data_IF_925353979631
#
_entry.id   IF_925353979631
#
_cell.length_a   1.000
_cell.length_b   1.000
_cell.length_c   1.000
_cell.angle_alpha   90.00
_cell.angle_beta   90.00
_cell.angle_gamma   90.00
#
_symmetry.space_group_name_H-M   'P 1'
#
loop_
_entity.id
_entity.type
_entity.pdbx_description
1 polymer ?
#
# COMPACT_ATOMS: atom_id res chain seq x y z
N UNK A 1 -12.11 -2.63 -43.96
CA UNK A 1 -12.39 -1.07 -43.87
C UNK A 1 -12.49 -0.54 -42.59
N UNK A 2 -11.70 0.18 -41.89
CA UNK A 2 -11.13 0.51 -40.91
C UNK A 2 -12.45 0.89 -40.04
N UNK A 3 -13.89 0.72 -39.68
CA UNK A 3 -14.84 1.68 -39.13
C UNK A 3 -13.98 2.24 -37.72
N UNK A 4 -13.15 3.41 -38.35
CA UNK A 4 -12.71 4.65 -36.97
C UNK A 4 -14.02 5.08 -36.35
N UNK A 5 -14.45 4.82 -35.20
CA UNK A 5 -15.10 5.29 -34.06
C UNK A 5 -14.62 6.87 -34.08
N UNK A 6 -15.71 7.39 -34.66
CA UNK A 6 -16.06 8.85 -34.23
C UNK A 6 -15.82 8.88 -32.84
N UNK A 7 -15.00 9.87 -32.44
CA UNK A 7 -15.14 10.55 -31.51
C UNK A 7 -16.46 11.18 -30.70
N UNK A 8 -17.58 11.15 -32.07
CA UNK A 8 -19.12 11.77 -31.16
C UNK A 8 -19.94 10.61 -30.79
N UNK A 9 -19.42 9.76 -32.06
CA UNK A 9 -20.26 8.25 -31.26
C UNK A 9 -19.72 7.48 -29.75
N UNK A 10 -18.60 7.90 -29.28
CA UNK A 10 -18.28 7.39 -28.27
C UNK A 10 -18.47 8.14 -27.17
N UNK A 11 -18.82 9.66 -27.30
CA UNK A 11 -19.40 10.53 -26.08
C UNK A 11 -20.87 10.24 -26.16
N UNK A 12 -21.50 9.47 -27.62
CA UNK A 12 -22.91 9.22 -27.03
C UNK A 12 -23.30 8.25 -26.58
N UNK A 13 -22.05 7.44 -26.43
CA UNK A 13 -22.43 5.88 -26.25
C UNK A 13 -21.84 6.52 -24.62
N UNK A 14 -20.91 7.40 -23.68
CA UNK A 14 -20.80 7.59 -22.48
C UNK A 14 -22.25 8.32 -21.77
N UNK A 15 -22.84 9.25 -22.97
CA UNK A 15 -23.87 10.02 -22.36
C UNK A 15 -24.61 8.76 -22.04
N UNK A 16 -25.30 8.23 -22.95
CA UNK A 16 -26.19 7.18 -22.84
C UNK A 16 -25.78 6.22 -21.60
N UNK A 17 -24.80 6.08 -21.76
CA UNK A 17 -24.69 4.99 -20.63
C UNK A 17 -24.31 5.49 -19.44
N UNK A 18 -24.20 6.52 -19.18
CA UNK A 18 -23.34 7.14 -17.65
C UNK A 18 -24.16 6.57 -16.55
N UNK A 19 -25.51 6.51 -16.43
CA UNK A 19 -26.03 5.76 -15.09
C UNK A 19 -26.01 4.46 -15.06
N UNK A 20 -25.45 3.73 -15.86
CA UNK A 20 -24.97 2.11 -16.28
C UNK A 20 -23.28 2.63 -15.62
N UNK A 21 -22.54 3.62 -16.11
CA UNK A 21 -21.03 3.79 -14.98
C UNK A 21 -20.89 3.99 -14.04
N UNK A 22 -21.95 5.35 -13.42
CA UNK A 22 -22.41 5.60 -12.13
C UNK A 22 -22.76 4.64 -11.02
N UNK A 23 -23.28 3.44 -11.51
CA UNK A 23 -24.30 2.29 -10.80
C UNK A 23 -23.26 1.80 -10.48
N UNK A 24 -22.29 0.98 -11.66
CA UNK A 24 -21.14 -0.03 -11.82
C UNK A 24 -19.78 0.47 -10.42
N UNK A 25 -19.89 1.50 -11.06
CA UNK A 25 -18.54 2.44 -10.16
C UNK A 25 -18.88 2.25 -8.38
N UNK A 26 -20.21 3.24 -7.92
CA UNK A 26 -20.65 2.89 -6.72
C UNK A 26 -20.73 1.40 -6.49
N UNK A 27 -21.41 0.70 -7.49
CA UNK A 27 -21.69 -0.66 -6.69
C UNK A 27 -20.22 -1.41 -6.18
N UNK A 28 -18.52 -1.17 -7.18
CA UNK A 28 -17.29 -1.07 -6.87
C UNK A 28 -16.85 -0.53 -5.30
N UNK A 29 -17.32 0.40 -5.26
CA UNK A 29 -16.99 1.09 -4.14
C UNK A 29 -17.69 0.54 -3.01
N UNK A 30 -18.53 0.12 -2.80
CA UNK A 30 -19.31 -0.33 -2.04
C UNK A 30 -18.94 -2.05 -1.47
N UNK A 31 -18.17 -2.52 -2.52
CA UNK A 31 -17.88 -3.52 -2.28
C UNK A 31 -15.99 -3.63 -1.62
N UNK A 32 -15.67 -2.62 -2.02
CA UNK A 32 -14.41 -2.56 -1.67
C UNK A 32 -14.34 -1.93 0.06
N UNK A 33 -15.59 -1.24 -0.19
CA UNK A 33 -15.29 -1.01 1.65
C UNK A 33 -16.34 -1.82 2.36
N UNK A 34 -17.15 -2.75 2.12
CA UNK A 34 -17.47 -4.09 2.49
C UNK A 34 -16.11 -4.84 3.17
N UNK A 35 -15.48 -5.05 1.92
CA UNK A 35 -14.07 -5.98 2.33
C UNK A 35 -13.57 -5.00 3.36
N UNK A 36 -13.59 -4.10 3.24
CA UNK A 36 -12.20 -3.07 3.75
C UNK A 36 -12.48 -2.85 5.46
N UNK A 37 -13.82 -3.09 5.36
CA UNK A 37 -14.39 -2.91 7.03
C UNK A 37 -14.62 -3.94 7.57
N UNK A 38 -15.22 -5.47 7.18
CA UNK A 38 -15.48 -7.13 7.38
C UNK A 38 -14.95 -7.65 7.33
N UNK A 39 -13.62 -7.88 6.20
CA UNK A 39 -12.72 -8.48 6.31
C UNK A 39 -11.49 -8.77 6.40
N UNK A 40 -11.00 -7.18 6.57
CA UNK A 40 -9.54 -6.64 6.53
C UNK A 40 -9.73 -6.62 7.98
N UNK A 41 -8.44 -7.43 8.91
CA UNK A 41 -8.49 -7.46 10.19
C UNK A 41 -7.14 -6.12 10.64
N UNK A 42 -7.66 -5.77 11.40
CA UNK A 42 -6.62 -3.90 11.85
C UNK A 42 -5.20 -4.44 12.34
N UNK A 43 -4.56 -3.92 11.63
CA UNK A 43 -3.03 -3.87 11.83
C UNK A 43 -2.69 -2.63 13.12
N UNK A 44 -2.02 -2.55 13.93
CA UNK A 44 -1.20 -1.90 14.53
C UNK A 44 0.42 -1.52 14.51
N UNK A 45 0.48 -0.43 14.53
CA UNK A 45 2.16 -0.04 14.97
C UNK A 45 2.58 0.30 15.66
N UNK A 46 3.76 0.15 16.18
CA UNK A 46 4.44 0.09 17.53
C UNK A 46 6.13 0.24 16.70
N UNK A 47 6.55 1.38 17.57
CA UNK A 47 7.84 2.25 17.60
C UNK A 47 8.98 2.14 18.64
N UNK A 48 9.99 1.66 18.90
CA UNK A 48 11.09 1.47 19.46
C UNK A 48 12.42 2.42 18.92
N UNK A 49 12.94 3.05 19.51
CA UNK A 49 14.29 3.78 18.81
C UNK A 49 15.82 3.53 19.70
N UNK A 50 16.54 3.04 18.94
CA UNK A 50 17.64 2.81 19.49
C UNK A 50 18.62 3.84 18.96
N UNK A 51 19.49 4.01 19.79
CA UNK A 51 20.43 4.81 19.66
C UNK A 51 22.34 4.31 19.34
N UNK A 52 22.42 4.43 18.08
CA UNK A 52 23.64 3.89 17.53
C UNK A 52 24.76 4.62 18.14
N UNK A 53 25.53 4.51 19.32
CA UNK A 53 26.47 5.82 19.82
C UNK A 53 27.97 4.63 19.24
N UNK A 54 28.75 5.61 18.24
CA UNK A 54 30.26 5.49 18.46
C UNK A 54 31.03 5.77 19.38
N UNK A 55 31.27 5.40 20.33
CA UNK A 55 32.63 5.31 21.01
C UNK A 55 33.59 6.22 19.74
N UNK A 56 33.83 7.07 19.73
CA UNK A 56 34.83 8.19 19.07
C UNK A 56 35.99 7.77 19.64
N UNK A 57 37.06 6.76 18.82
CA UNK A 57 37.99 6.55 18.95
C UNK A 57 39.05 7.19 18.58
N UNK A 58 39.69 8.10 19.57
CA UNK A 58 40.10 9.03 19.43
C UNK A 58 41.12 9.56 18.04
N UNK A 59 40.98 10.06 17.15
CA UNK A 59 41.68 9.76 15.62
C UNK A 59 41.07 11.53 15.48
N UNK A 60 41.84 12.80 15.59
CA UNK A 60 41.65 13.80 14.68
C UNK A 60 41.50 13.32 12.89
N UNK A 61 40.03 13.00 12.82
CA UNK A 61 39.64 12.83 11.29
C UNK A 61 38.62 13.88 11.24
N UNK A 62 38.40 13.84 9.65
CA UNK A 62 37.10 14.91 9.21
C UNK A 62 36.14 14.31 9.59
N UNK A 63 35.16 15.69 10.56
CA UNK A 63 33.81 15.35 10.14
C UNK A 63 32.61 14.83 9.59
N UNK A 64 33.34 14.71 8.04
CA UNK A 64 32.63 14.33 7.11
C UNK A 64 32.45 12.84 6.89
N UNK A 65 33.81 12.28 7.03
CA UNK A 65 34.18 10.96 7.00
C UNK A 65 33.46 10.26 8.33
N UNK A 66 33.27 10.73 9.05
CA UNK A 66 32.68 9.91 9.89
C UNK A 66 31.33 10.14 10.29
N UNK A 67 30.44 10.97 9.56
CA UNK A 67 29.41 10.95 9.62
C UNK A 67 28.98 9.70 8.60
N UNK A 68 29.63 9.87 7.30
CA UNK A 68 29.24 8.49 6.52
C UNK A 68 29.78 7.44 6.97
N UNK A 69 30.12 7.41 7.81
CA UNK A 69 30.47 5.62 8.42
C UNK A 69 29.19 5.80 9.39
N UNK A 70 29.11 6.35 10.39
CA UNK A 70 27.86 6.23 10.90
C UNK A 70 26.75 5.69 10.49
N UNK A 71 26.15 6.41 8.82
CA UNK A 71 25.05 6.40 8.49
C UNK A 71 25.15 4.54 7.65
N UNK A 72 26.44 4.09 7.88
CA UNK A 72 26.52 3.12 7.23
C UNK A 72 26.56 1.80 8.28
N UNK A 73 26.72 2.13 9.12
CA UNK A 73 26.59 1.78 10.61
C UNK A 73 25.40 1.19 11.38
N UNK A 74 24.28 2.39 10.79
CA UNK A 74 22.82 2.21 11.17
C UNK A 74 22.11 1.61 10.39
N UNK A 75 22.42 1.63 8.87
CA UNK A 75 22.00 0.59 7.66
C UNK A 75 22.59 -1.25 8.23
N UNK A 76 23.60 -0.95 8.90
CA UNK A 76 24.17 -2.37 9.12
C UNK A 76 22.84 -3.18 10.15
N UNK A 77 22.89 -2.15 11.61
CA UNK A 77 21.95 -2.56 12.54
C UNK A 77 20.50 -3.03 12.24
N UNK A 78 19.83 -1.85 11.20
CA UNK A 78 18.59 -2.17 10.23
C UNK A 78 18.50 -3.53 10.48
N UNK A 79 19.60 -3.52 9.07
CA UNK A 79 19.51 -5.18 9.07
C UNK A 79 19.87 -6.25 9.66
N UNK A 80 20.51 -6.35 10.78
CA UNK A 80 20.75 -6.95 11.65
C UNK A 80 19.48 -7.38 12.66
N UNK A 81 18.80 -5.77 12.76
CA UNK A 81 17.55 -5.89 13.26
C UNK A 81 16.13 -7.24 13.37
N UNK A 82 16.39 -7.87 11.40
CA UNK A 82 15.34 -8.62 10.80
C UNK A 82 16.12 -9.67 10.33
N UNK A 83 17.48 -10.11 11.02
CA UNK A 83 18.31 -11.68 10.76
C UNK A 83 17.29 -12.78 11.97
N UNK A 84 17.39 -13.46 11.45
CA UNK A 84 17.26 -14.86 12.36
C UNK A 84 17.90 -14.43 13.31
N UNK A 85 19.34 -14.60 13.83
CA UNK A 85 19.54 -14.54 15.04
C UNK A 85 19.46 -13.67 16.20
N UNK A 86 19.05 -12.60 15.32
CA UNK A 86 17.68 -11.53 16.10
C UNK A 86 16.77 -12.17 16.84
N UNK A 87 15.91 -12.81 15.49
CA UNK A 87 14.45 -13.23 15.61
C UNK A 87 14.02 -14.35 16.57
N UNK A 88 14.62 -15.22 16.58
CA UNK A 88 14.75 -16.85 17.29
C UNK A 88 14.59 -15.82 18.60
N UNK A 89 15.50 -15.62 19.48
CA UNK A 89 15.08 -14.80 21.02
C UNK A 89 14.26 -14.67 20.95
N UNK A 90 13.50 -13.62 20.39
CA UNK A 90 12.30 -12.88 20.36
C UNK A 90 10.85 -13.90 20.18
N UNK A 91 11.12 -15.23 19.41
CA UNK A 91 9.98 -15.75 19.33
C UNK A 91 10.09 -16.54 20.08
N UNK A 92 10.69 -16.92 20.89
CA UNK A 92 11.03 -17.68 21.90
C UNK A 92 10.65 -17.58 22.94
N UNK A 93 10.81 -16.26 23.95
CA UNK A 93 10.62 -15.29 24.92
C UNK A 93 9.16 -14.62 25.05
N UNK A 94 8.80 -14.79 23.65
CA UNK A 94 6.68 -14.16 23.60
C UNK A 94 6.48 -15.35 22.96
N UNK A 95 6.63 -16.34 23.28
CA UNK A 95 6.03 -17.59 22.18
C UNK A 95 4.99 -17.31 21.53
N UNK A 96 6.00 -16.76 20.47
CA UNK A 96 5.19 -16.33 19.24
C UNK A 96 5.27 -18.06 18.15
N UNK A 97 4.09 -18.24 17.48
CA UNK A 97 4.12 -19.19 16.84
C UNK A 97 4.46 -18.86 15.32
N UNK A 98 5.17 -18.30 15.20
CA UNK A 98 5.85 -17.81 13.94
C UNK A 98 7.13 -18.25 13.22
N UNK A 99 7.51 -18.29 12.16
CA UNK A 99 9.01 -18.09 11.48
C UNK A 99 9.63 -17.38 11.45
N UNK A 100 10.87 -17.09 12.00
CA UNK A 100 11.57 -15.93 11.80
C UNK A 100 11.53 -14.87 10.37
N UNK A 101 11.13 -15.35 9.34
CA UNK A 101 10.86 -14.93 7.84
C UNK A 101 9.96 -14.45 7.88
N UNK A 102 9.13 -14.98 8.69
CA UNK A 102 7.32 -14.48 8.76
C UNK A 102 7.35 -12.52 9.88
N UNK A 103 7.83 -13.01 10.68
CA UNK A 103 8.08 -12.14 12.11
C UNK A 103 8.72 -11.03 11.19
N UNK A 104 10.14 -11.05 10.61
CA UNK A 104 10.93 -10.48 9.60
C UNK A 104 10.10 -9.18 8.59
N UNK A 105 9.06 -9.83 8.16
CA UNK A 105 7.93 -8.66 7.09
C UNK A 105 7.25 -8.16 7.85
N UNK A 106 6.81 -8.47 9.08
CA UNK A 106 6.20 -7.68 10.13
C UNK A 106 6.81 -6.18 10.79
N UNK A 107 7.92 -6.36 10.35
CA UNK A 107 9.25 -5.08 11.10
C UNK A 107 10.16 -4.55 10.05
N UNK A 108 9.91 -3.39 10.34
CA UNK A 108 10.67 -2.34 9.39
C UNK A 108 11.13 -1.96 10.48
N UNK A 109 12.99 -1.48 9.97
CA UNK A 109 14.15 -0.91 10.42
C UNK A 109 14.47 -0.10 9.91
N UNK A 110 14.66 1.48 10.41
CA UNK A 110 14.62 2.67 9.20
C UNK A 110 15.79 3.52 10.30
N UNK A 111 16.89 3.69 9.42
CA UNK A 111 17.84 5.11 10.23
C UNK A 111 16.66 6.25 10.01
N UNK A 112 16.61 7.10 11.25
CA UNK A 112 16.30 8.23 10.94
C UNK A 112 16.99 9.04 10.28
N UNK A 113 17.23 10.00 9.19
CA UNK A 113 17.71 11.06 8.59
C UNK A 113 18.48 11.97 9.28
N UNK A 114 19.71 12.19 8.86
CA UNK A 114 20.73 12.66 9.10
C UNK A 114 20.71 13.09 11.24
N UNK A 115 20.81 11.19 11.55
CA UNK A 115 20.89 10.91 13.33
C UNK A 115 21.14 9.80 13.09
N UNK A 116 22.28 9.68 14.92
CA UNK A 116 22.30 8.26 15.17
C UNK A 116 21.53 7.83 15.76
N UNK A 117 20.13 7.56 15.35
CA UNK A 117 18.98 6.92 15.70
C UNK A 117 18.05 6.00 14.67
N UNK A 118 18.16 4.82 15.27
CA UNK A 118 17.52 3.35 14.44
C UNK A 118 16.01 3.49 14.92
N UNK A 119 15.26 3.29 14.33
CA UNK A 119 13.77 3.16 14.61
C UNK A 119 13.06 1.59 14.24
N UNK A 120 13.20 0.86 15.03
CA UNK A 120 12.11 -0.38 14.85
C UNK A 120 10.75 -0.29 14.63
N UNK A 121 9.96 -0.46 13.76
CA UNK A 121 8.54 -0.38 13.68
C UNK A 121 8.42 -1.60 13.75
N UNK A 122 7.00 -2.46 14.27
CA UNK A 122 6.62 -3.50 14.31
C UNK A 122 5.27 -3.20 14.14
N UNK A 123 4.66 -4.11 13.11
CA UNK A 123 3.19 -4.10 12.65
C UNK A 123 2.72 -5.57 13.17
N UNK A 124 1.15 -5.27 13.93
CA UNK A 124 0.62 -6.10 14.39
C UNK A 124 -0.86 -6.38 14.69
N UNK A 125 -1.65 -7.20 14.53
CA UNK A 125 -3.19 -7.82 14.83
C UNK A 125 -3.43 -6.70 15.96
N UNK A 126 -2.26 -7.26 17.00
CA UNK A 126 -2.67 -6.55 18.54
C UNK A 126 -1.36 -5.60 18.90
N UNK A 127 -1.72 -4.42 19.41
CA UNK A 127 -1.21 -3.21 19.98
C UNK A 127 -0.31 -3.60 20.82
N UNK A 128 -0.55 -4.54 21.33
CA UNK A 128 -0.05 -4.90 22.99
C UNK A 128 1.35 -6.13 21.88
N UNK A 129 1.02 -6.62 21.38
CA UNK A 129 1.83 -7.59 20.54
C UNK A 129 3.29 -6.91 20.03
N UNK A 130 2.73 -5.71 19.31
CA UNK A 130 3.62 -5.00 18.62
C UNK A 130 4.53 -4.22 19.59
N UNK A 131 3.66 -3.62 20.73
CA UNK A 131 4.67 -3.32 21.44
C UNK A 131 5.77 -3.93 22.70
N UNK A 132 5.20 -5.66 22.80
CA UNK A 132 6.25 -6.09 22.87
C UNK A 132 6.95 -6.76 22.44
N UNK A 133 6.83 -7.01 20.89
CA UNK A 133 7.88 -7.50 19.98
C UNK A 133 8.99 -6.38 19.49
N UNK A 134 8.57 -5.01 19.60
CA UNK A 134 9.33 -3.75 19.41
C UNK A 134 10.35 -3.88 20.57
N UNK A 135 9.97 -3.98 21.91
CA UNK A 135 10.27 -3.89 22.55
C UNK A 135 11.47 -5.12 23.60
N UNK A 136 11.18 -6.29 22.95
CA UNK A 136 11.85 -7.25 22.98
C UNK A 136 13.28 -7.64 21.82
N UNK A 137 12.84 -7.18 20.44
CA UNK A 137 13.76 -7.11 19.76
C UNK A 137 14.90 -5.82 20.21
N UNK A 138 14.59 -4.92 19.77
CA UNK A 138 15.94 -3.63 20.72
C UNK A 138 16.68 -4.09 21.97
N UNK A 139 15.82 -5.20 23.28
CA UNK A 139 16.54 -5.31 23.85
C UNK A 139 17.30 -6.19 23.50
N UNK A 140 17.16 -7.62 22.61
CA UNK A 140 17.93 -8.54 22.05
C UNK A 140 19.18 -7.92 21.30
N UNK A 141 18.71 -6.88 20.79
CA UNK A 141 19.90 -6.13 20.20
C UNK A 141 21.29 -5.80 20.76
N UNK A 142 20.20 -4.75 21.93
CA UNK A 142 21.74 -4.16 22.78
C UNK A 142 22.03 -5.29 23.59
N UNK A 143 21.43 -6.64 24.19
CA UNK A 143 22.25 -7.60 24.60
C UNK A 143 23.03 -8.21 23.94
N UNK A 144 22.64 -8.62 22.83
CA UNK A 144 24.31 -8.89 22.03
C UNK A 144 25.14 -7.91 21.45
N UNK A 145 24.56 -6.65 21.24
CA UNK A 145 25.68 -5.91 21.17
C UNK A 145 27.02 -5.35 21.77
N UNK A 146 26.30 -5.48 23.21
CA UNK A 146 27.15 -5.21 24.64
C UNK A 146 28.40 -6.41 24.60
N UNK A 147 28.06 -7.71 23.95
CA UNK A 147 29.40 -8.67 24.39
C UNK A 147 30.64 -8.26 23.53
N UNK A 148 30.35 -7.22 22.12
CA UNK A 148 31.58 -7.24 21.17
C UNK A 148 31.32 -5.60 21.37
N UNK A 149 30.83 -4.28 21.71
CA UNK A 149 31.11 -2.89 20.82
C UNK A 149 30.36 -2.07 21.95
N UNK A 150 29.47 -2.33 22.93
CA UNK A 150 28.61 -1.13 23.39
C UNK A 150 28.20 0.13 22.67
N UNK A 151 27.73 0.03 21.50
CA UNK A 151 27.46 0.95 20.52
C UNK A 151 25.81 1.10 20.27
N UNK A 152 25.19 0.38 21.41
CA UNK A 152 23.78 0.48 21.22
C UNK A 152 22.99 0.29 22.62
N UNK A 153 22.32 1.71 22.25
CA UNK A 153 21.56 2.22 23.70
C UNK A 153 20.08 2.03 23.38
N UNK A 154 18.92 1.63 24.29
CA UNK A 154 17.20 2.20 24.07
C UNK A 154 17.64 4.02 23.94
N UNK A 155 16.77 4.33 23.13
CA UNK A 155 16.40 5.57 23.32
C UNK A 155 15.04 5.70 23.80
N UNK A 156 14.37 4.99 22.83
CA UNK A 156 12.83 4.84 23.24
C UNK A 156 12.51 3.94 23.36
N UNK A 157 11.68 3.45 24.25
CA UNK A 157 10.90 2.31 24.50
C UNK A 157 9.29 2.35 23.68
N UNK A 158 8.81 1.08 22.91
CA UNK A 158 7.54 1.31 22.33
C UNK A 158 7.12 1.14 23.42
N UNK A 159 5.33 1.46 23.75
CA UNK A 159 4.65 1.87 24.55
C UNK A 159 2.92 1.70 24.03
N UNK A 160 2.24 0.79 24.56
CA UNK A 160 0.83 0.85 24.38
C UNK A 160 0.35 2.54 24.46
N UNK A 161 -0.28 2.80 22.88
CA UNK A 161 -1.60 4.54 23.67
C UNK A 161 -2.80 3.47 23.16
N UNK A 162 -3.41 4.80 24.52
CA UNK A 162 -4.71 4.54 24.72
C UNK A 162 -5.45 5.03 22.65
N UNK A 163 -5.83 3.87 22.98
CA UNK A 163 -7.30 4.27 21.62
C UNK A 163 -6.28 4.85 20.16
N UNK A 164 -5.14 4.28 20.51
CA UNK A 164 -4.72 4.02 18.94
C UNK A 164 -5.44 3.31 18.01
N UNK A 165 -5.62 4.02 17.08
CA UNK A 165 -6.26 3.75 15.51
C UNK A 165 -5.13 2.86 14.64
N UNK A 166 -5.59 1.78 14.17
CA UNK A 166 -4.69 0.74 13.11
C UNK A 166 -4.67 1.92 11.93
N UNK A 167 -3.22 1.41 11.87
CA UNK A 167 -2.85 1.87 10.60
C UNK A 167 -3.57 1.19 9.31
N UNK A 168 -3.71 -0.23 8.87
CA UNK A 168 -4.69 -0.65 8.08
C UNK A 168 -5.64 -1.52 8.49
N UNK A 169 -6.34 -1.93 7.97
CA UNK A 169 -6.48 -1.41 6.86
C UNK A 169 -6.57 0.56 6.42
N UNK A 170 -6.47 0.79 5.18
CA UNK A 170 -7.19 2.14 4.67
C UNK A 170 -7.85 2.20 4.27
N UNK A 171 -9.45 2.49 4.80
CA UNK A 171 -10.67 1.92 3.83
C UNK A 171 -10.78 3.14 2.74
N UNK A 172 -10.18 4.39 3.01
CA UNK A 172 -10.50 5.47 1.87
C UNK A 172 -9.63 5.05 0.60
N UNK A 173 -8.47 4.54 0.80
CA UNK A 173 -7.64 3.70 -0.63
C UNK A 173 -8.15 2.79 -0.84
N UNK A 174 -8.67 1.95 -0.35
CA UNK A 174 -9.72 0.66 -0.84
C UNK A 174 -10.65 0.81 -1.54
N UNK A 175 -11.42 2.07 -1.22
CA UNK A 175 -12.68 2.26 -1.61
C UNK A 175 -12.11 2.91 -2.77
N UNK A 176 -11.30 4.01 -3.20
CA UNK A 176 -10.50 4.52 -4.50
C UNK A 176 -10.28 3.77 -5.53
N UNK A 177 -9.53 2.95 -5.28
CA UNK A 177 -9.14 1.65 -6.13
C UNK A 177 -10.38 0.98 -6.85
N UNK A 178 -11.04 0.09 -5.38
CA UNK A 178 -12.27 0.04 -5.60
C UNK A 178 -13.64 0.57 -7.29
N UNK A 179 -13.65 2.06 -6.39
CA UNK A 179 -14.05 2.84 -7.58
C UNK A 179 -13.33 2.98 -8.74
N UNK A 180 -12.15 3.04 -8.90
CA UNK A 180 -11.41 3.32 -10.33
C UNK A 180 -11.61 1.73 -11.15
N UNK A 181 -11.32 0.70 -10.46
CA UNK A 181 -11.69 -0.84 -11.04
C UNK A 181 -13.06 -0.85 -11.37
N UNK A 182 -13.94 -0.46 -10.46
CA UNK A 182 -15.60 -0.62 -11.12
C UNK A 182 -16.00 0.63 -12.33
N UNK A 183 -15.06 1.73 -12.33
CA UNK A 183 -15.12 2.73 -13.37
C UNK A 183 -14.49 2.49 -14.69
N UNK A 184 -13.27 1.86 -14.92
CA UNK A 184 -12.70 0.99 -15.74
C UNK A 184 -13.48 0.03 -16.80
N UNK A 185 -13.93 -1.27 -15.73
CA UNK A 185 -14.97 -1.83 -16.16
C UNK A 185 -15.93 -1.38 -16.73
N UNK A 186 -16.66 -0.74 -16.25
CA UNK A 186 -17.73 -0.10 -16.79
C UNK A 186 -17.51 0.54 -17.98
N UNK A 187 -16.68 1.55 -18.59
CA UNK A 187 -16.20 2.17 -19.77
C UNK A 187 -15.97 1.31 -20.72
N UNK A 188 -14.88 0.28 -20.06
CA UNK A 188 -14.83 -0.91 -21.19
C UNK A 188 -16.08 -2.02 -21.60
N UNK A 189 -17.10 -1.71 -20.56
CA UNK A 189 -18.43 -2.19 -21.41
C UNK A 189 -19.48 -1.41 -22.34
N UNK A 190 -19.44 -0.55 -21.91
CA UNK A 190 -19.99 0.41 -22.64
C UNK A 190 -19.41 0.23 -24.20
N UNK A 191 -18.06 0.94 -24.06
CA UNK A 191 -17.52 0.83 -25.43
C UNK A 191 -17.85 -0.70 -26.37
N UNK A 192 -17.39 -1.50 -25.39
CA UNK A 192 -18.05 -3.10 -26.29
C UNK A 192 -19.01 -3.26 -26.59
N UNK A 193 -20.42 -2.78 -25.50
CA UNK A 193 -21.61 -2.68 -26.06
C UNK A 193 -21.59 -2.44 -27.64
N UNK A 194 -21.46 -0.84 -27.30
CA UNK A 194 -21.61 0.11 -28.54
C UNK A 194 -20.97 -0.80 -29.87
N UNK A 195 -19.83 -0.63 -29.62
CA UNK A 195 -19.04 -1.53 -30.88
C UNK A 195 -19.74 -3.08 -31.53
N UNK A 196 -20.62 -3.59 -30.45
CA UNK A 196 -20.80 -4.82 -31.27
C UNK A 196 -22.91 -4.32 -31.49
N UNK A 197 -23.39 -2.93 -31.24
CA UNK A 197 -24.20 -2.09 -31.86
C UNK A 197 -24.44 -2.15 -32.97
N UNK A 198 -24.44 -3.23 -33.96
CA UNK A 198 -24.80 -3.03 -35.13
C UNK A 198 -26.04 -2.34 -36.14
N UNK A 199 -27.04 -1.72 -34.79
CA UNK A 199 -28.07 -0.43 -35.38
C UNK A 199 -27.59 0.59 -36.33
N UNK A 200 -28.58 0.45 -37.44
CA UNK A 200 -28.20 1.74 -38.37
C UNK A 200 -29.25 2.48 -37.57
N UNK A 201 -28.45 3.87 -37.04
CA UNK A 201 -29.25 4.67 -36.70
C UNK A 201 -29.28 5.87 -37.34
N UNK A 202 -28.31 5.96 -38.38
CA UNK A 202 -28.77 7.53 -39.13
C UNK A 202 -28.97 7.01 -40.56
N UNK A 203 -29.43 7.90 -41.21
CA UNK A 203 -29.96 7.89 -42.82
C UNK A 203 -28.46 7.77 -43.34
N UNK A 204 -27.24 8.56 -42.78
CA UNK A 204 -26.27 8.09 -43.46
C UNK A 204 -25.49 6.92 -43.68
N UNK A 205 -25.88 6.54 -42.59
CA UNK A 205 -24.96 5.14 -42.49
C UNK A 205 -26.20 3.61 -42.96
N UNK A 206 -27.05 4.24 -43.36
CA UNK A 206 -28.05 3.10 -44.28
C UNK A 206 -27.62 3.28 -45.53
N UNK A 207 -27.33 4.57 -46.02
CA UNK A 207 -26.67 5.16 -47.37
C UNK A 207 -25.47 4.38 -47.67
N UNK A 208 -24.72 4.22 -46.77
CA UNK A 208 -23.31 3.89 -46.83
C UNK A 208 -22.87 2.27 -46.90
N UNK A 209 -23.63 1.92 -45.80
CA UNK A 209 -23.88 0.07 -46.11
C UNK A 209 -25.05 -0.66 -47.28
N UNK A 210 -26.17 0.01 -47.31
CA UNK A 210 -26.76 -0.38 -48.27
C UNK A 210 -26.65 -0.14 -49.85
N UNK A 211 -26.25 1.16 -49.69
CA UNK A 211 -25.54 1.80 -51.27
C UNK A 211 -26.82 2.46 -52.05
N UNK A 212 -28.10 2.95 -51.25
CA UNK A 212 -29.14 3.30 -51.76
C UNK A 212 -29.48 4.95 -50.99
N UNK A 213 -29.77 5.65 -51.70
CA UNK A 213 -30.27 6.66 -50.56
C UNK A 213 -31.07 6.74 -50.31
N UNK A 214 -31.40 7.61 -49.22
CA UNK A 214 -32.63 7.41 -48.27
C UNK A 214 -33.77 8.53 -48.77
N UNK A 215 -34.40 8.33 -49.25
CA UNK A 215 -36.29 9.36 -49.49
C UNK A 215 -36.59 9.89 -48.48
N UNK A 216 -36.58 9.36 -47.43
CA UNK A 216 -36.99 9.57 -46.02
C UNK A 216 -37.31 9.63 -44.56
N UNK A 217 -37.20 10.09 -43.99
CA UNK A 217 -37.30 9.11 -42.36
C UNK A 217 -38.86 9.56 -41.89
N UNK A 218 -39.48 8.68 -41.50
CA UNK A 218 -40.67 8.53 -40.97
C UNK A 218 -40.48 8.72 -39.19
N UNK A 219 -40.89 9.41 -38.42
CA UNK A 219 -40.25 9.44 -37.35
C UNK A 219 -41.32 9.22 -36.70
N UNK A 220 -40.67 7.98 -35.45
CA UNK A 220 -41.57 7.22 -34.91
C UNK A 220 -42.32 7.90 -33.36
N UNK A 221 -43.35 8.15 -33.68
CA UNK A 221 -44.14 8.81 -32.37
C UNK A 221 -44.61 7.83 -31.55
N UNK A 222 -44.16 7.94 -30.03
CA UNK A 222 -44.26 7.06 -29.05
C UNK A 222 -45.80 8.01 -28.41
#
# INVERSE_FOLDING_TARGET
MQDTMNFTQIFEALKKGWKFIIGVTILFALIAAAISYFLLTPVYKSEATLLVNQETRTSKSNDAVDLQTNLQSITTYASIAKLPDTLLPVIDKLNLNVLPEDLAKDIDATAVQNSTLLTITVENPSQKRAVDIANEITKTMVEKNSLDLNNLKVASKARVIRNAKPVEPTPLINIGIGAALGLLLSLFYVLAKTLMDVSLKTSEQVEREIGVSVIGNIPYIK
#
